data_IF_289424634180
#
_entry.id   IF_289424634180
#
_cell.length_a   1.000
_cell.length_b   1.000
_cell.length_c   1.000
_cell.angle_alpha   90.00
_cell.angle_beta   90.00
_cell.angle_gamma   90.00
#
_symmetry.space_group_name_H-M   'P 1'
#
loop_
_entity.id
_entity.type
_entity.pdbx_description
1 polymer ?
#
# COMPACT_ATOMS: atom_id res chain seq x y z
N UNK A 1 7.02 1.62 -4.16
CA UNK A 1 6.82 1.19 -2.75
C UNK A 1 4.98 1.66 -2.44
N UNK A 2 5.17 0.07 -1.20
CA UNK A 2 3.73 0.58 -0.73
C UNK A 2 4.32 0.68 0.82
N UNK A 3 2.78 1.51 1.45
CA UNK A 3 3.18 1.14 3.07
C UNK A 3 3.04 -0.39 3.34
N UNK A 4 3.23 -0.71 4.58
CA UNK A 4 3.65 -1.73 5.03
C UNK A 4 2.49 -1.93 6.08
N UNK A 5 2.09 -3.38 7.07
CA UNK A 5 1.37 -3.36 7.74
C UNK A 5 1.75 -2.73 8.60
N UNK A 6 2.95 -2.46 9.11
CA UNK A 6 3.72 -2.06 10.06
C UNK A 6 3.13 -0.29 10.01
N UNK A 7 3.63 0.04 9.26
CA UNK A 7 3.08 1.95 8.79
C UNK A 7 1.37 1.74 9.10
N UNK A 8 0.52 1.31 8.34
CA UNK A 8 -0.72 0.88 8.54
C UNK A 8 -1.04 0.99 10.02
N UNK A 9 -0.36 0.17 10.82
CA UNK A 9 -0.68 0.16 12.31
C UNK A 9 -0.37 1.10 13.26
N UNK A 10 0.97 2.02 13.11
CA UNK A 10 1.64 3.02 13.38
C UNK A 10 0.40 4.24 12.92
N UNK A 11 -0.35 4.15 12.19
CA UNK A 11 -1.50 5.61 11.68
C UNK A 11 -2.84 5.07 12.54
N UNK A 12 -3.20 3.80 12.53
CA UNK A 12 -4.58 3.71 13.12
C UNK A 12 -4.62 3.73 14.65
N UNK A 13 -3.08 3.53 15.04
CA UNK A 13 -3.15 4.09 16.96
C UNK A 13 -2.60 5.41 17.33
N UNK A 14 -2.74 6.25 15.71
CA UNK A 14 -2.78 7.17 16.40
C UNK A 14 -4.05 8.43 16.20
N UNK A 15 -4.65 8.36 14.58
CA UNK A 15 -6.25 8.18 14.20
C UNK A 15 -7.25 8.05 15.21
N UNK A 16 -7.20 7.01 15.56
CA UNK A 16 -8.55 5.86 16.63
C UNK A 16 -9.52 5.62 15.27
N UNK A 17 -10.60 4.70 15.23
CA UNK A 17 -11.43 4.13 14.77
C UNK A 17 -12.87 4.70 14.98
N UNK A 18 -13.33 5.33 14.09
CA UNK A 18 -14.93 5.05 14.35
C UNK A 18 -16.05 4.57 13.47
N UNK A 19 -16.74 3.51 13.57
CA UNK A 19 -17.46 2.97 12.67
C UNK A 19 -18.79 3.33 12.46
N UNK A 20 -19.35 4.54 13.25
CA UNK A 20 -20.24 4.92 12.54
C UNK A 20 -20.01 6.57 12.30
N UNK A 21 -20.49 7.33 10.91
CA UNK A 21 -20.57 8.53 10.68
C UNK A 21 -20.97 9.63 12.23
N UNK A 22 -20.08 10.44 11.69
CA UNK A 22 -19.88 11.61 12.81
C UNK A 22 -19.27 13.03 11.76
N UNK A 23 -19.67 14.27 12.57
CA UNK A 23 -19.08 15.12 12.16
C UNK A 23 -17.69 15.37 13.17
N UNK A 24 -16.91 16.29 12.05
CA UNK A 24 -15.33 16.39 12.67
C UNK A 24 -15.91 17.63 12.61
N UNK A 25 -14.65 18.27 13.70
CA UNK A 25 -14.25 19.68 14.02
C UNK A 25 -15.35 20.87 12.87
N UNK A 26 -14.61 20.90 11.45
CA UNK A 26 -15.36 21.16 10.77
C UNK A 26 -16.52 21.37 10.55
N UNK A 27 -17.19 20.06 10.66
CA UNK A 27 -18.78 19.49 10.22
C UNK A 27 -19.12 18.82 9.35
N UNK A 28 -18.07 18.27 8.43
CA UNK A 28 -17.97 17.55 7.72
C UNK A 28 -18.12 16.17 8.30
N UNK A 29 -18.83 15.13 7.42
CA UNK A 29 -19.25 13.80 8.01
C UNK A 29 -17.88 12.85 7.37
N UNK A 30 -17.71 12.42 8.17
CA UNK A 30 -16.41 11.54 8.65
C UNK A 30 -16.67 9.90 9.23
N UNK A 31 -15.75 8.93 9.01
CA UNK A 31 -16.65 7.66 9.26
C UNK A 31 -14.39 7.10 8.88
N UNK A 32 -14.68 6.20 9.95
CA UNK A 32 -13.27 5.28 9.63
C UNK A 32 -12.31 6.20 10.54
N UNK A 33 -10.84 6.28 9.65
CA UNK A 33 -9.93 6.47 10.13
C UNK A 33 -9.75 8.28 10.25
N UNK A 34 -10.56 8.70 9.95
CA UNK A 34 -10.66 10.35 9.35
C UNK A 34 -11.28 10.68 7.37
N UNK A 35 -11.85 9.44 7.28
CA UNK A 35 -12.32 9.33 6.09
C UNK A 35 -13.88 9.88 5.55
N UNK A 36 -13.62 10.83 4.67
CA UNK A 36 -14.95 12.12 4.36
C UNK A 36 -15.51 11.55 3.09
N UNK A 37 -14.98 11.01 2.04
CA UNK A 37 -15.87 10.68 0.61
C UNK A 37 -16.40 10.30 0.67
N UNK A 38 -17.87 10.57 0.37
CA UNK A 38 -19.27 9.76 -0.23
C UNK A 38 -19.79 9.71 1.31
N UNK A 39 -18.97 10.31 2.48
CA UNK A 39 -19.94 9.59 4.03
C UNK A 39 -21.12 10.48 3.81
N UNK A 40 -22.23 10.29 4.32
CA UNK A 40 -23.32 10.51 4.86
C UNK A 40 -23.84 10.71 6.22
N UNK A 41 -24.17 11.57 7.29
CA UNK A 41 -24.82 10.90 8.80
C UNK A 41 -25.25 9.67 8.89
N UNK A 42 -25.28 8.96 9.48
CA UNK A 42 -26.23 7.67 9.90
C UNK A 42 -25.61 6.39 9.24
N UNK A 43 -24.51 6.80 8.54
CA UNK A 43 -23.50 5.44 7.71
C UNK A 43 -22.95 4.85 8.60
N UNK A 44 -22.70 3.40 9.17
CA UNK A 44 -21.79 2.52 9.52
C UNK A 44 -21.30 1.26 8.72
N UNK A 45 -20.52 1.29 8.97
CA UNK A 45 -19.24 -0.03 8.44
C UNK A 45 -18.29 -0.27 9.33
N UNK A 46 -18.30 -1.96 8.85
CA UNK A 46 -17.35 -2.72 9.53
C UNK A 46 -15.98 -2.25 10.00
N UNK A 47 -15.17 -2.98 11.16
CA UNK A 47 -13.85 -2.74 11.24
C UNK A 47 -13.26 -3.00 9.53
N UNK A 48 -13.10 -4.16 8.60
CA UNK A 48 -12.77 -4.38 7.66
C UNK A 48 -13.46 -3.65 6.68
N UNK A 49 -14.25 -2.93 6.92
CA UNK A 49 -14.47 -1.60 5.67
C UNK A 49 -13.62 -0.43 5.92
N UNK A 50 -13.63 0.11 7.25
CA UNK A 50 -12.77 0.78 7.87
C UNK A 50 -11.19 0.41 7.25
N UNK A 51 -10.82 -0.67 7.78
CA UNK A 51 -9.25 -0.69 7.37
C UNK A 51 -9.40 -0.68 5.76
N UNK A 52 -9.99 -1.09 5.04
CA UNK A 52 -10.22 -1.32 3.33
C UNK A 52 -10.19 0.62 3.02
N UNK A 53 -11.06 1.37 3.97
CA UNK A 53 -11.35 3.14 3.30
C UNK A 53 -9.81 3.83 3.75
N UNK A 54 -9.05 2.84 4.93
CA UNK A 54 -7.68 3.61 5.31
C UNK A 54 -6.76 3.57 3.98
N UNK A 55 -6.67 2.27 3.82
CA UNK A 55 -5.61 1.34 2.77
C UNK A 55 -5.87 2.48 1.50
N UNK A 56 -7.01 2.59 1.14
CA UNK A 56 -7.55 3.76 -0.43
C UNK A 56 -7.10 4.90 -0.30
N UNK A 57 -7.42 5.57 1.15
CA UNK A 57 -6.96 7.16 1.17
C UNK A 57 -5.24 7.13 1.36
N UNK A 58 -4.84 6.29 2.03
CA UNK A 58 -3.28 6.59 2.10
C UNK A 58 -2.26 6.23 0.59
N UNK A 59 -3.33 6.41 -0.48
CA UNK A 59 -2.62 5.84 -1.45
C UNK A 59 -2.34 7.65 -2.26
N UNK A 60 -3.23 8.45 -1.57
CA UNK A 60 -2.15 9.54 -2.04
C UNK A 60 -1.40 9.95 -1.23
N UNK A 61 -0.76 9.56 -0.31
CA UNK A 61 0.07 9.98 0.51
C UNK A 61 1.24 9.23 0.07
N UNK A 62 1.49 8.21 0.20
CA UNK A 62 2.00 7.13 -0.82
C UNK A 62 2.73 7.94 -2.20
N UNK A 63 1.87 8.27 -2.97
CA UNK A 63 2.75 9.32 -3.68
C UNK A 63 3.26 10.03 -3.78
N UNK A 64 2.72 11.01 -2.68
CA UNK A 64 3.65 12.43 -2.26
C UNK A 64 4.76 11.92 -1.66
N UNK A 65 4.89 10.87 -0.57
CA UNK A 65 6.27 10.23 -0.25
C UNK A 65 6.88 9.19 -1.59
N UNK A 66 6.99 8.71 -2.80
CA UNK A 66 7.28 7.98 -3.53
C UNK A 66 7.63 9.25 -4.82
N UNK A 67 7.19 10.49 -4.83
CA UNK A 67 7.64 11.69 -5.51
C UNK A 67 9.33 11.44 -5.33
N UNK A 68 9.79 11.48 -4.40
CA UNK A 68 11.12 11.73 -3.71
C UNK A 68 12.06 10.09 -3.65
N UNK A 69 11.66 9.02 -3.95
CA UNK A 69 11.84 8.11 -3.99
C UNK A 69 13.33 7.52 -4.78
N UNK A 70 13.26 8.14 -6.46
CA UNK A 70 14.64 8.22 -7.01
C UNK A 70 15.92 8.70 -6.62
N UNK A 71 15.02 9.83 -5.61
CA UNK A 71 16.61 10.87 -4.84
C UNK A 71 17.61 10.34 -3.40
N UNK A 72 15.98 9.48 -2.53
CA UNK A 72 16.45 8.60 -1.39
C UNK A 72 16.41 7.50 -1.28
N UNK A 73 15.84 7.41 -2.28
CA UNK A 73 15.94 5.59 -1.97
C UNK A 73 15.59 4.93 -0.83
N UNK A 74 13.87 5.23 -0.61
CA UNK A 74 13.48 5.28 0.86
C UNK A 74 13.81 3.57 1.52
N UNK A 75 14.47 3.28 2.45
CA UNK A 75 13.64 1.91 2.71
C UNK A 75 12.10 1.43 3.34
N UNK A 76 12.12 0.50 3.97
CA UNK A 76 10.67 0.53 3.74
C UNK A 76 9.90 0.86 5.35
N UNK A 77 10.60 0.98 6.27
CA UNK A 77 10.41 1.62 7.31
C UNK A 77 10.54 3.46 7.57
N UNK A 78 11.59 4.27 6.25
CA UNK A 78 11.34 5.20 5.80
C UNK A 78 10.89 5.91 5.40
N UNK A 79 10.12 4.75 4.50
CA UNK A 79 8.62 5.05 3.40
C UNK A 79 7.03 4.77 4.33
N UNK A 80 6.93 4.10 5.49
CA UNK A 80 5.88 4.06 6.17
C UNK A 80 6.25 5.27 6.81
N UNK A 81 6.78 5.35 7.98
CA UNK A 81 6.86 6.50 8.62
C UNK A 81 6.90 7.59 8.32
N UNK A 82 7.06 8.02 6.55
CA UNK A 82 6.88 9.07 5.73
C UNK A 82 5.68 8.91 5.37
N UNK A 83 4.63 7.99 4.75
CA UNK A 83 3.33 7.88 4.95
C UNK A 83 2.51 8.37 5.70
N UNK A 84 3.01 7.75 7.24
CA UNK A 84 2.05 7.94 8.73
C UNK A 84 2.57 9.51 9.02
N UNK A 85 3.57 10.32 8.52
CA UNK A 85 3.76 11.73 8.70
C UNK A 85 3.14 13.01 7.62
N UNK A 86 3.16 12.11 6.01
CA UNK A 86 2.34 13.10 4.93
C UNK A 86 0.57 12.64 5.51
N UNK A 87 0.10 11.62 5.83
CA UNK A 87 -1.15 11.61 6.36
C UNK A 87 -1.72 12.67 7.49
N UNK A 88 -0.81 13.18 8.45
CA UNK A 88 -1.32 13.47 9.40
C UNK A 88 -0.86 15.19 8.92
N UNK A 89 -0.09 15.58 8.32
CA UNK A 89 0.65 17.23 7.80
C UNK A 89 -0.10 17.58 6.06
N UNK A 90 -0.14 16.28 5.56
CA UNK A 90 -0.47 16.71 4.08
C UNK A 90 0.26 16.05 3.15
N UNK A 91 1.60 16.71 3.68
CA UNK A 91 2.61 16.70 2.76
C UNK A 91 4.20 16.35 3.28
N UNK A 92 5.21 15.91 2.68
CA UNK A 92 6.71 16.05 3.21
C UNK A 92 7.50 16.63 2.43
N UNK A 93 6.72 18.03 1.49
CA UNK A 93 7.74 18.85 0.52
C UNK A 93 8.60 19.31 1.32
N UNK A 94 7.89 20.16 2.69
CA UNK A 94 9.19 21.12 3.73
C UNK A 94 9.69 20.09 4.71
N UNK A 95 9.12 18.87 4.69
CA UNK A 95 10.22 18.04 5.86
C UNK A 95 11.62 17.30 4.77
N UNK A 96 11.18 17.37 3.71
CA UNK A 96 12.48 16.86 2.62
C UNK A 96 13.19 18.80 2.47
N UNK A 97 12.49 19.84 2.78
CA UNK A 97 12.54 20.78 1.61
C UNK A 97 12.71 20.92 0.22
N UNK A 98 12.06 20.10 -0.23
CA UNK A 98 11.58 19.60 -1.86
C UNK A 98 12.75 18.73 -2.27
N UNK A 99 13.02 17.79 -1.54
CA UNK A 99 14.61 17.06 -1.48
C UNK A 99 15.66 17.50 -1.95
N UNK A 100 15.65 18.18 -1.18
CA UNK A 100 17.00 19.30 -0.78
C UNK A 100 17.80 18.69 0.45
N UNK A 101 17.17 18.11 1.51
CA UNK A 101 18.06 18.06 2.82
C UNK A 101 18.25 16.35 3.17
N UNK A 102 19.33 16.50 3.47
CA UNK A 102 20.06 14.90 3.90
C UNK A 102 18.96 14.03 4.81
N UNK A 103 19.17 12.53 4.48
CA UNK A 103 18.01 12.09 5.15
C UNK A 103 18.31 11.93 6.79
N UNK A 104 19.62 11.96 7.32
CA UNK A 104 19.89 12.09 8.48
C UNK A 104 19.20 13.44 9.38
N UNK A 105 18.89 14.37 8.51
CA UNK A 105 18.08 15.84 9.03
C UNK A 105 16.80 15.55 8.97
N UNK A 106 16.23 14.91 7.81
CA UNK A 106 14.95 14.47 7.58
C UNK A 106 14.52 14.13 9.02
N UNK A 107 14.86 12.71 9.56
CA UNK A 107 14.53 12.05 10.60
C UNK A 107 14.38 12.99 11.90
N UNK A 108 16.44 13.92 12.03
CA UNK A 108 15.81 14.82 13.73
C UNK A 108 14.46 16.03 13.29
N UNK A 109 14.39 16.22 12.03
CA UNK A 109 13.17 17.10 11.76
C UNK A 109 11.88 16.78 11.53
N UNK A 110 11.38 15.19 11.48
CA UNK A 110 10.27 14.41 12.21
C UNK A 110 9.79 15.17 13.38
N UNK A 111 10.31 15.22 14.56
CA UNK A 111 10.00 15.75 15.93
C UNK A 111 9.74 17.60 15.89
N UNK A 112 9.89 18.30 14.94
CA UNK A 112 9.60 19.89 15.03
C UNK A 112 8.32 19.85 14.77
N UNK A 113 7.53 19.22 13.51
CA UNK A 113 6.27 18.97 13.54
C UNK A 113 4.67 18.89 14.76
N UNK A 114 5.30 18.97 16.14
CA UNK A 114 4.97 18.88 17.29
C UNK A 114 3.89 19.85 17.89
N UNK A 115 3.06 20.85 16.64
CA UNK A 115 2.28 22.10 17.35
C UNK A 115 1.29 22.02 16.09
N UNK A 116 -0.02 22.61 16.83
CA UNK A 116 -0.91 22.87 16.23
C UNK A 116 -1.72 24.52 16.71
N UNK A 117 -2.02 25.64 16.14
CA UNK A 117 -2.45 26.78 16.44
C UNK A 117 -1.58 27.33 16.87
N UNK A 118 0.37 27.20 16.80
CA UNK A 118 1.13 27.38 17.86
C UNK A 118 1.61 26.83 18.78
N UNK A 119 0.62 26.41 19.35
CA UNK A 119 0.66 25.14 20.51
C UNK A 119 1.27 23.89 20.51
N UNK A 120 2.07 23.52 21.38
CA UNK A 120 2.67 22.05 21.31
C UNK A 120 1.57 21.15 21.80
N UNK A 121 1.24 19.97 21.31
CA UNK A 121 0.40 19.40 21.18
C UNK A 121 1.18 17.76 21.73
N UNK A 122 1.07 17.05 23.31
CA UNK A 122 1.31 15.99 23.62
C UNK A 122 1.51 14.65 22.79
N UNK A 123 0.21 14.92 22.23
CA UNK A 123 -0.24 13.92 21.27
C UNK A 123 0.28 13.68 20.09
N UNK A 124 0.43 15.59 19.39
CA UNK A 124 1.53 15.54 18.03
C UNK A 124 3.43 14.76 18.53
N UNK A 125 3.39 15.30 19.64
CA UNK A 125 4.92 14.69 20.20
C UNK A 125 4.84 13.45 20.29
N UNK A 126 4.00 12.68 20.87
CA UNK A 126 4.36 10.75 20.86
C UNK A 126 4.11 10.35 19.30
N UNK A 127 3.41 10.87 18.53
CA UNK A 127 3.46 10.50 17.15
C UNK A 127 4.61 11.15 16.38
N UNK A 128 5.24 12.14 16.64
CA UNK A 128 6.21 12.48 15.57
C UNK A 128 8.01 11.73 16.88
N UNK A 129 7.49 11.29 17.34
CA UNK A 129 8.67 10.40 18.38
C UNK A 129 8.57 9.03 17.25
N UNK A 130 7.21 8.16 17.80
CA UNK A 130 6.98 7.02 16.91
C UNK A 130 7.40 7.01 15.47
N UNK A 131 6.73 7.99 14.29
CA UNK A 131 7.44 7.78 13.30
C UNK A 131 9.16 8.50 13.15
N UNK A 132 9.31 8.87 13.94
CA UNK A 132 11.04 8.84 13.90
C UNK A 132 11.64 7.58 14.31
N UNK A 133 11.13 7.26 15.29
CA UNK A 133 11.50 5.72 15.65
C UNK A 133 11.61 4.68 14.70
N UNK A 134 10.91 4.36 13.75
CA UNK A 134 10.14 3.69 13.26
C UNK A 134 11.05 4.16 11.73
N UNK A 135 11.12 5.73 11.43
CA UNK A 135 12.66 6.14 10.36
C UNK A 135 13.91 5.37 10.35
N UNK A 136 14.01 5.72 11.75
CA UNK A 136 15.49 4.85 11.90
C UNK A 136 15.94 3.61 12.26
N UNK A 137 14.68 3.23 12.26
CA UNK A 137 14.99 1.39 12.37
C UNK A 137 15.37 1.07 11.25
N UNK A 138 16.70 -0.04 11.37
CA UNK A 138 17.19 -0.65 10.63
C UNK A 138 16.03 -1.87 9.75
N UNK A 139 16.57 -1.77 8.72
CA UNK A 139 15.85 -3.07 8.40
C UNK A 139 16.08 -4.03 7.90
N UNK A 140 15.76 -5.07 8.89
CA UNK A 140 15.85 -6.62 9.00
C UNK A 140 16.51 -7.13 7.49
N UNK A 141 17.43 -7.16 6.74
CA UNK A 141 18.27 -7.49 5.56
C UNK A 141 19.08 -6.26 4.97
N UNK A 142 19.57 -5.35 5.40
CA UNK A 142 19.96 -4.14 4.96
C UNK A 142 21.33 -3.99 5.72
N UNK A 143 22.50 -5.11 5.42
CA UNK A 143 23.75 -4.68 5.38
C UNK A 143 24.19 -4.66 4.45
N UNK A 144 24.49 -3.25 4.22
CA UNK A 144 25.08 -2.69 2.78
C UNK A 144 25.52 -0.96 3.65
N UNK A 145 26.34 -0.73 4.28
CA UNK A 145 27.51 -0.22 4.58
C UNK A 145 29.04 -1.03 3.94
N UNK A 146 28.88 -0.18 2.37
CA UNK A 146 29.97 -0.99 1.48
C UNK A 146 29.79 0.22 0.37
N UNK A 147 30.81 0.58 -0.04
CA UNK A 147 30.83 1.96 -1.40
C UNK A 147 30.95 0.59 -2.40
N UNK A 148 30.78 1.55 -3.30
CA UNK A 148 30.26 1.56 -4.72
C UNK A 148 31.54 0.55 -5.79
N UNK A 149 31.60 -0.49 -5.97
CA UNK A 149 32.09 -0.92 -6.91
C UNK A 149 31.34 -2.12 -8.01
N UNK A 150 31.62 -1.99 -9.31
CA UNK A 150 30.86 -2.41 -10.56
C UNK A 150 30.98 -3.83 -10.64
N UNK A 151 29.97 -4.67 -10.35
CA UNK A 151 30.00 -6.03 -11.69
C UNK A 151 29.30 -6.49 -11.75
N UNK A 152 29.28 -6.74 -13.35
CA UNK A 152 28.22 -7.45 -13.95
C UNK A 152 27.79 -8.85 -13.41
N UNK A 153 27.40 -9.21 -13.18
CA UNK A 153 26.34 -10.33 -13.39
C UNK A 153 25.05 -10.71 -13.09
N UNK A 154 24.70 -11.13 -14.44
CA UNK A 154 23.22 -12.20 -14.97
C UNK A 154 22.95 -12.93 -13.70
N UNK A 155 21.42 -13.21 -13.29
CA UNK A 155 20.83 -14.19 -11.70
C UNK A 155 20.66 -14.90 -13.05
N UNK A 156 21.26 -16.76 -12.64
CA UNK A 156 20.95 -17.23 -12.85
C UNK A 156 20.00 -17.72 -12.07
N UNK A 157 18.79 -18.59 -13.34
CA UNK A 157 17.80 -19.01 -12.98
C UNK A 157 17.64 -20.22 -12.10
N UNK A 158 17.54 -20.65 -11.22
CA UNK A 158 17.14 -21.40 -10.37
C UNK A 158 16.56 -22.30 -10.62
N UNK A 159 15.58 -23.21 -11.41
CA UNK A 159 14.63 -24.30 -11.65
C UNK A 159 14.43 -25.10 -10.39
N UNK A 160 13.07 -24.61 -9.63
CA UNK A 160 12.81 -25.61 -8.72
C UNK A 160 11.71 -26.43 -9.17
N UNK A 161 11.88 -27.70 -9.32
CA UNK A 161 11.23 -28.83 -9.46
C UNK A 161 9.51 -28.89 -8.80
N UNK A 162 8.67 -29.21 -9.97
CA UNK A 162 7.42 -29.24 -9.83
C UNK A 162 7.27 -30.56 -8.61
N UNK A 163 6.67 -30.12 -7.65
CA UNK A 163 5.37 -31.04 -7.05
C UNK A 163 4.22 -30.68 -7.48
N UNK A 164 3.52 -31.31 -8.22
CA UNK A 164 1.88 -31.44 -8.54
C UNK A 164 0.74 -31.24 -7.77
N UNK A 165 0.66 -29.82 -7.50
CA UNK A 165 -0.29 -29.63 -6.78
C UNK A 165 -1.26 -28.96 -7.55
N UNK A 166 -2.39 -29.67 -8.37
CA UNK A 166 -3.66 -29.49 -8.91
C UNK A 166 -4.40 -28.19 -8.46
N UNK A 167 -3.95 -27.16 -9.87
CA UNK A 167 -4.76 -25.82 -10.18
C UNK A 167 -6.20 -26.34 -10.56
N UNK A 168 -7.10 -25.66 -9.80
CA UNK A 168 -8.31 -25.63 -10.66
C UNK A 168 -8.47 -24.81 -11.72
N UNK A 169 -7.14 -23.77 -12.29
CA UNK A 169 -7.42 -22.77 -13.15
C UNK A 169 -6.56 -23.48 -14.13
N UNK A 170 -7.10 -23.06 -15.51
CA UNK A 170 -6.26 -23.52 -16.91
C UNK A 170 -5.68 -22.67 -17.34
N UNK A 171 -4.96 -22.38 -18.19
CA UNK A 171 -4.66 -21.47 -19.30
C UNK A 171 -5.41 -21.48 -20.09
N UNK A 172 -5.51 -20.34 -20.98
CA UNK A 172 -6.54 -20.06 -21.84
C UNK A 172 -7.95 -19.97 -21.78
N UNK A 173 -8.49 -20.36 -20.19
CA UNK A 173 -9.66 -20.56 -19.75
C UNK A 173 -10.40 -18.94 -19.30
N UNK A 174 -11.55 -18.70 -19.67
CA UNK A 174 -11.84 -17.55 -18.29
C UNK A 174 -12.54 -17.82 -17.63
N UNK A 175 -12.33 -16.81 -16.31
CA UNK A 175 -12.59 -16.93 -14.99
C UNK A 175 -13.61 -16.03 -14.67
N UNK A 176 -14.19 -15.58 -13.72
CA UNK A 176 -15.29 -14.46 -13.27
C UNK A 176 -14.39 -14.16 -11.72
N UNK A 177 -14.00 -12.57 -11.45
CA UNK A 177 -13.69 -12.05 -9.68
C UNK A 177 -14.44 -12.12 -8.96
N UNK A 178 -14.84 -12.82 -7.87
CA UNK A 178 -15.40 -12.96 -7.07
C UNK A 178 -15.33 -12.96 -5.77
N UNK A 179 -15.06 -11.54 -5.34
CA UNK A 179 -14.77 -10.84 -3.85
C UNK A 179 -15.61 -9.57 -3.78
N UNK A 180 -15.58 -9.14 -2.65
CA UNK A 180 -16.94 -8.17 -2.21
C UNK A 180 -16.32 -6.64 -2.51
N UNK A 181 -15.53 -6.25 -2.83
CA UNK A 181 -15.31 -5.12 -3.76
C UNK A 181 -13.92 -4.93 -5.28
N UNK A 182 -13.11 -5.45 -5.06
CA UNK A 182 -12.02 -5.35 -6.04
C UNK A 182 -11.16 -5.97 -5.70
N UNK A 183 -10.41 -6.71 -6.73
CA UNK A 183 -8.89 -7.53 -6.99
C UNK A 183 -7.86 -6.88 -7.55
N UNK A 184 -6.87 -6.95 -6.70
CA UNK A 184 -5.78 -5.81 -7.13
C UNK A 184 -4.67 -6.80 -8.29
N UNK A 185 -4.62 -5.73 -9.20
CA UNK A 185 -3.90 -6.49 -10.39
C UNK A 185 -2.37 -5.56 -10.48
N UNK A 186 -1.32 -7.29 -9.77
CA UNK A 186 0.59 -6.93 -9.91
C UNK A 186 1.00 -7.21 -10.94
N UNK A 187 2.47 -6.79 -11.04
CA UNK A 187 3.71 -6.96 -11.70
C UNK A 187 3.91 -8.38 -11.55
N UNK A 188 3.94 -9.03 -10.84
CA UNK A 188 4.57 -10.28 -10.44
C UNK A 188 3.61 -11.44 -9.44
N UNK A 189 3.80 -12.54 -9.95
CA UNK A 189 2.85 -13.52 -8.96
C UNK A 189 3.62 -13.78 -7.20
N UNK A 190 2.64 -12.69 -6.73
CA UNK A 190 3.08 -12.19 -5.13
C UNK A 190 2.52 -11.27 -4.79
N UNK A 191 2.52 -11.35 -3.33
CA UNK A 191 1.85 -10.61 -2.36
C UNK A 191 2.62 -8.92 -2.22
N UNK A 192 3.85 -9.52 -2.36
CA UNK A 192 4.90 -8.72 -2.57
C UNK A 192 5.79 -7.87 -3.60
N UNK A 193 4.96 -8.03 -4.82
CA UNK A 193 5.15 -7.39 -6.15
C UNK A 193 4.12 -6.28 -6.27
N UNK A 194 4.41 -4.99 -6.88
CA UNK A 194 4.01 -4.22 -7.04
C UNK A 194 2.22 -3.68 -7.65
N UNK A 195 1.69 -3.02 -7.12
CA UNK A 195 0.43 -3.00 -8.27
C UNK A 195 0.85 -2.16 -9.44
N UNK A 196 0.02 -2.88 -10.49
CA UNK A 196 0.03 -2.37 -11.92
C UNK A 196 -0.76 -0.97 -11.98
N UNK A 197 -1.20 -0.32 -11.00
CA UNK A 197 -2.08 0.98 -11.78
C UNK A 197 -3.25 0.96 -12.32
N UNK A 198 -3.82 2.08 -12.32
CA UNK A 198 -5.46 2.11 -13.63
C UNK A 198 -4.25 2.47 -14.82
N UNK A 199 -3.56 3.90 -14.81
CA UNK A 199 -2.90 3.92 -16.14
C UNK A 199 -2.23 2.90 -17.00
N UNK A 200 -1.61 1.72 -16.28
CA UNK A 200 -0.94 0.66 -16.83
C UNK A 200 -1.84 -0.50 -17.17
N UNK A 201 -3.14 -0.61 -16.59
CA UNK A 201 -3.69 -1.63 -17.36
C UNK A 201 -4.15 -1.84 -18.51
N UNK A 202 -4.54 -2.56 -19.58
CA UNK A 202 -4.82 -2.55 -20.77
C UNK A 202 -6.32 -2.16 -20.87
N UNK A 203 -6.61 -1.36 -22.04
CA UNK A 203 -8.07 -0.74 -21.86
C UNK A 203 -9.40 -1.64 -21.67
N UNK A 204 -8.85 -3.20 -22.07
CA UNK A 204 -10.86 -4.03 -21.58
C UNK A 204 -9.97 -3.82 -19.31
N UNK A 205 -9.05 -4.50 -19.06
CA UNK A 205 -8.45 -3.94 -17.78
C UNK A 205 -9.25 -2.48 -16.82
N UNK A 206 -8.59 -1.14 -17.84
CA UNK A 206 -8.99 0.05 -17.47
C UNK A 206 -11.25 0.18 -17.36
N UNK A 207 -12.02 -0.70 -18.11
CA UNK A 207 -13.12 -0.26 -18.10
C UNK A 207 -13.72 -1.39 -16.83
N UNK A 208 -13.02 -2.32 -16.23
CA UNK A 208 -13.97 -3.50 -15.66
C UNK A 208 -12.73 -2.90 -13.79
N UNK A 209 -12.21 -1.80 -14.03
CA UNK A 209 -11.15 -1.67 -12.27
C UNK A 209 -11.76 -0.30 -12.10
N UNK A 210 -11.30 -0.20 -10.67
CA UNK A 210 -11.74 0.92 -10.10
C UNK A 210 -10.35 2.25 -10.32
N UNK A 211 -10.64 2.98 -10.12
CA UNK A 211 -9.90 4.15 -10.23
C UNK A 211 -8.43 3.66 -9.99
N UNK A 212 -8.44 2.66 -8.65
CA UNK A 212 -6.71 2.57 -8.46
C UNK A 212 -6.33 1.44 -9.27
N UNK A 213 -7.24 0.65 -10.57
CA UNK A 213 -6.40 -0.52 -11.04
C UNK A 213 -7.09 -1.65 -10.87
N UNK A 214 -7.97 -1.94 -9.86
CA UNK A 214 -7.87 -3.50 -9.18
C UNK A 214 -9.50 -3.29 -9.74
N UNK A 215 -9.47 -5.08 -10.24
CA UNK A 215 -10.40 -5.83 -10.98
C UNK A 215 -12.09 -5.58 -10.12
N UNK A 216 -13.22 -4.83 -10.21
CA UNK A 216 -14.45 -5.31 -9.69
C UNK A 216 -14.75 -6.81 -9.90
N UNK A 217 -15.66 -6.62 -8.64
CA UNK A 217 -16.35 -7.83 -8.85
C UNK A 217 -17.28 -8.71 -10.04
N UNK A 218 -17.05 -9.49 -10.13
CA UNK A 218 -18.41 -9.75 -11.60
C UNK A 218 -17.02 -9.81 -13.08
N UNK A 219 -16.07 -9.45 -12.91
CA UNK A 219 -14.75 -9.06 -14.16
C UNK A 219 -14.72 -10.53 -14.54
N UNK A 220 -14.79 -10.52 -16.14
CA UNK A 220 -14.76 -11.89 -16.22
C UNK A 220 -12.71 -11.66 -17.06
N UNK A 221 -12.01 -12.75 -16.95
CA UNK A 221 -10.99 -12.53 -17.16
C UNK A 221 -10.21 -14.28 -17.53
N UNK A 222 -9.34 -13.79 -18.99
CA UNK A 222 -8.81 -14.58 -19.48
C UNK A 222 -7.86 -15.36 -19.17
N UNK A 223 -7.14 -16.36 -18.47
CA UNK A 223 -5.67 -17.00 -17.20
C UNK A 223 -4.56 -16.82 -18.92
N UNK A 224 -3.96 -16.43 -18.74
CA UNK A 224 -2.30 -16.52 -19.40
C UNK A 224 -1.14 -17.45 -19.19
N UNK A 225 -1.33 -17.56 -17.66
CA UNK A 225 -0.37 -18.27 -16.95
C UNK A 225 -0.90 -18.47 -15.68
N UNK A 226 -0.48 -19.65 -14.88
CA UNK A 226 -0.73 -20.31 -13.54
C UNK A 226 0.34 -20.26 -12.68
N UNK A 227 0.48 -19.57 -11.64
CA UNK A 227 1.62 -19.91 -10.76
C UNK A 227 1.16 -20.00 -9.43
N UNK A 228 1.32 -21.35 -9.01
CA UNK A 228 1.30 -21.57 -7.06
C UNK A 228 2.48 -21.00 -6.45
N UNK A 229 2.12 -20.06 -5.49
CA UNK A 229 3.44 -20.13 -4.19
C UNK A 229 2.86 -20.67 -3.17
N UNK A 230 3.27 -21.46 -2.61
CA UNK A 230 2.78 -21.83 -1.17
C UNK A 230 1.19 -22.07 -1.11
N UNK A 231 0.25 -21.44 -0.53
CA UNK A 231 -1.27 -21.84 -0.50
C UNK A 231 -1.65 -20.81 -1.31
N UNK A 232 -1.05 -20.10 -2.11
CA UNK A 232 -1.60 -19.06 -3.41
C UNK A 232 -1.23 -19.13 -4.54
N UNK A 233 -2.51 -19.32 -5.74
CA UNK A 233 -2.63 -19.84 -6.81
C UNK A 233 -2.84 -18.21 -7.54
N UNK A 234 -1.95 -17.40 -8.22
CA UNK A 234 -1.56 -16.41 -8.96
C UNK A 234 -1.81 -16.78 -10.60
N UNK A 235 -2.87 -16.01 -11.21
CA UNK A 235 -2.95 -15.92 -12.62
C UNK A 235 -2.88 -14.78 -13.15
N UNK A 236 -1.95 -15.04 -14.41
CA UNK A 236 -1.05 -13.83 -15.09
C UNK A 236 -2.49 -13.41 -16.26
N UNK A 237 -3.10 -12.73 -16.49
CA UNK A 237 -4.28 -11.97 -17.09
C UNK A 237 -3.50 -10.83 -18.14
N UNK A 238 -4.04 -10.27 -19.06
CA UNK A 238 -3.57 -9.16 -19.83
C UNK A 238 -2.93 -7.69 -19.05
N UNK A 239 -3.38 -7.59 -18.06
CA UNK A 239 -3.06 -6.80 -17.37
C UNK A 239 -2.07 -6.77 -16.26
N UNK A 240 -2.14 -8.30 -15.87
CA UNK A 240 -0.92 -8.51 -15.18
C UNK A 240 -1.17 -10.03 -14.23
N UNK A 241 -1.10 -9.67 -13.13
CA UNK A 241 -0.85 -11.13 -12.46
C UNK A 241 -2.23 -10.62 -11.03
N UNK A 242 -3.24 -11.55 -10.81
CA UNK A 242 -4.04 -11.21 -10.00
C UNK A 242 -4.08 -12.66 -9.07
N UNK A 243 -4.14 -12.50 -7.75
CA UNK A 243 -4.93 -13.85 -6.72
C UNK A 243 -6.17 -14.56 -7.18
N UNK A 244 -5.95 -15.67 -7.69
CA UNK A 244 -7.11 -16.25 -8.06
C UNK A 244 -7.36 -17.59 -7.03
N UNK A 245 -6.37 -17.87 -6.18
CA UNK A 245 -6.86 -18.43 -4.74
C UNK A 245 -6.06 -18.25 -3.56
N UNK A 246 -6.46 -17.76 -2.07
CA UNK A 246 -5.59 -17.21 -1.31
C UNK A 246 -5.93 -18.11 0.20
N UNK A 247 -4.77 -19.52 0.05
CA UNK A 247 -5.14 -20.51 1.39
C UNK A 247 -7.02 -21.17 1.01
N UNK A 248 -7.54 -21.34 1.78
CA UNK A 248 -9.26 -21.72 1.33
C UNK A 248 -10.12 -20.61 0.41
N UNK A 249 -9.30 -19.53 0.55
CA UNK A 249 -10.46 -18.56 -0.27
C UNK A 249 -10.43 -18.29 -2.06
N UNK A 250 -11.13 -18.75 -2.91
CA UNK A 250 -11.28 -18.44 -3.94
C UNK A 250 -11.77 -16.83 -4.47
N UNK A 251 -10.57 -16.58 -4.80
CA UNK A 251 -11.11 -14.85 -5.66
C UNK A 251 -11.55 -14.71 -6.70
N UNK A 252 -11.43 -15.83 -7.92
CA UNK A 252 -11.87 -15.96 -9.10
C UNK A 252 -11.92 -17.35 -9.31
N UNK A 253 -13.38 -17.41 -10.01
CA UNK A 253 -13.80 -18.58 -9.95
C UNK A 253 -14.60 -18.89 -11.82
#
# INVERSE_FOLDING_TARGET
MRISNKGIELIKQFEGCRLKAYKDPAGVPTIAYGHTAGVKMGDTITQEQADELLRDDLVIYEGKVAKYDDKYHWNQNQFDALVSFAYNIGSIDQLTSNGRRAIKTISDKILEYNKAGGKKLEGLVRRRKAEKALFDEAVEGDSSAVEPQPNNSTPKETEAKDEAQASPYKVGGTYTVSVRSALNVRKGAGKNYDLVGFRNLTPDGKAHANHNGALLNGTKVTVKEVKIAGEQIWLKIPSGWICGKDGAKILVK
#
